data_IF_895444971481
#
_entry.id   IF_895444971481
#
_cell.length_a   1.000
_cell.length_b   1.000
_cell.length_c   1.000
_cell.angle_alpha   90.00
_cell.angle_beta   90.00
_cell.angle_gamma   90.00
#
_symmetry.space_group_name_H-M   'P 1'
#
loop_
_entity.id
_entity.type
_entity.pdbx_description
1 polymer ?
#
# COMPACT_ATOMS: atom_id res chain seq x y z
N UNK A 1 -12.13 -11.99 20.76
CA UNK A 1 -12.47 -13.63 20.70
C UNK A 1 -13.30 -13.89 18.93
N UNK A 2 -13.69 -13.14 18.41
CA UNK A 2 -14.25 -13.66 17.00
C UNK A 2 -13.23 -13.13 16.06
N UNK A 3 -12.60 -11.81 16.22
CA UNK A 3 -11.43 -12.10 15.46
C UNK A 3 -9.99 -12.59 15.45
N UNK A 4 -9.84 -13.18 16.13
CA UNK A 4 -8.60 -14.68 16.22
C UNK A 4 -9.57 -15.82 15.64
N UNK A 5 -10.56 -15.86 14.97
CA UNK A 5 -11.12 -17.42 14.92
C UNK A 5 -11.63 -16.39 13.08
N UNK A 6 -11.53 -15.33 12.68
CA UNK A 6 -11.91 -14.48 11.51
C UNK A 6 -10.60 -14.76 11.01
N UNK A 7 -9.57 -14.30 11.08
CA UNK A 7 -7.94 -14.92 10.94
C UNK A 7 -7.72 -15.63 10.63
N UNK A 8 -7.96 -16.89 11.74
CA UNK A 8 -7.37 -18.16 11.39
C UNK A 8 -8.35 -18.78 10.33
N UNK A 9 -9.38 -19.07 9.48
CA UNK A 9 -10.39 -19.04 8.69
C UNK A 9 -9.60 -18.42 7.45
N UNK A 10 -9.49 -16.79 7.75
CA UNK A 10 -8.79 -16.56 6.52
C UNK A 10 -7.45 -16.80 6.34
N UNK A 11 -7.02 -17.23 6.99
CA UNK A 11 -5.25 -18.04 6.50
C UNK A 11 -5.46 -18.71 5.99
N UNK A 12 -6.57 -19.94 6.71
CA UNK A 12 -6.81 -21.22 5.84
C UNK A 12 -7.12 -21.56 4.98
N UNK A 13 -7.97 -20.49 4.13
CA UNK A 13 -8.51 -19.94 2.58
C UNK A 13 -7.50 -19.60 2.11
N UNK A 14 -6.57 -18.39 2.65
CA UNK A 14 -5.66 -17.84 1.97
C UNK A 14 -4.67 -18.58 1.38
N UNK A 15 -4.39 -19.72 2.43
CA UNK A 15 -3.42 -20.58 1.96
C UNK A 15 -4.00 -22.03 0.90
N UNK A 16 -5.53 -22.28 1.05
CA UNK A 16 -5.61 -23.33 0.05
C UNK A 16 -6.06 -22.68 -1.20
N UNK A 17 -5.84 -21.47 -1.67
CA UNK A 17 -6.14 -20.46 -2.61
C UNK A 17 -4.52 -20.38 -3.57
N UNK A 18 -3.62 -20.24 -2.70
CA UNK A 18 -2.23 -20.02 -2.60
C UNK A 18 -1.56 -21.52 -3.44
N UNK A 19 -2.22 -22.53 -2.91
CA UNK A 19 -1.87 -23.93 -3.31
C UNK A 19 -2.48 -24.67 -4.21
N UNK A 20 -3.62 -23.85 -4.84
CA UNK A 20 -4.35 -24.08 -5.63
C UNK A 20 -4.35 -23.80 -7.35
N UNK A 21 -3.86 -22.41 -6.66
CA UNK A 21 -3.99 -21.58 -7.63
C UNK A 21 -2.54 -21.92 -8.91
N UNK A 22 -2.79 -21.60 -10.41
CA UNK A 22 -1.99 -22.26 -11.32
C UNK A 22 -0.88 -20.58 -11.54
N UNK A 23 -0.96 -19.55 -10.85
CA UNK A 23 -0.62 -18.32 -11.01
C UNK A 23 -0.83 -17.49 -9.60
N UNK A 24 -0.07 -16.47 -9.12
CA UNK A 24 0.12 -15.37 -8.10
C UNK A 24 0.62 -14.30 -8.51
N UNK A 25 -0.30 -12.94 -8.29
CA UNK A 25 0.17 -11.49 -9.04
C UNK A 25 0.38 -10.87 -7.75
N UNK A 26 1.44 -10.64 -7.58
CA UNK A 26 1.89 -9.75 -6.56
C UNK A 26 2.51 -8.03 -7.08
N UNK A 27 2.19 -7.16 -6.45
CA UNK A 27 2.66 -5.69 -6.78
C UNK A 27 3.99 -5.57 -7.14
N UNK A 28 4.57 -6.53 -5.87
CA UNK A 28 6.02 -6.26 -5.76
C UNK A 28 6.68 -8.03 -5.13
N UNK A 29 7.94 -7.65 -5.38
CA UNK A 29 9.30 -8.93 -4.80
C UNK A 29 8.63 -8.91 -3.37
N UNK A 30 8.49 -7.66 -2.65
CA UNK A 30 8.94 -7.49 -1.22
C UNK A 30 7.38 -7.86 -0.45
N UNK A 31 6.44 -8.15 -1.26
CA UNK A 31 5.15 -9.04 -0.76
C UNK A 31 5.43 -10.59 -0.37
N UNK A 32 6.24 -10.94 -1.43
CA UNK A 32 6.90 -12.55 -1.42
C UNK A 32 6.47 -12.92 0.40
N UNK A 33 7.61 -12.31 0.94
CA UNK A 33 7.53 -12.28 2.12
C UNK A 33 6.19 -12.35 3.34
N UNK A 34 5.72 -11.52 3.05
CA UNK A 34 4.51 -11.26 3.88
C UNK A 34 3.46 -12.05 3.21
N UNK A 35 3.43 -12.46 2.25
CA UNK A 35 2.19 -13.75 1.83
C UNK A 35 2.39 -14.87 2.72
N UNK A 36 4.05 -15.18 2.21
CA UNK A 36 4.74 -16.50 3.40
C UNK A 36 4.22 -16.68 4.62
N UNK A 37 4.66 -15.13 5.41
CA UNK A 37 4.15 -15.19 6.85
C UNK A 37 2.99 -15.42 7.23
N UNK A 38 1.62 -14.79 6.16
CA UNK A 38 0.33 -14.21 6.45
C UNK A 38 0.00 -16.38 6.01
N UNK A 39 0.74 -16.91 5.07
CA UNK A 39 -0.11 -18.52 4.56
C UNK A 39 0.08 -19.57 5.08
N UNK A 40 1.82 -19.57 5.70
CA UNK A 40 2.82 -20.43 6.07
C UNK A 40 2.71 -21.41 4.51
N UNK A 41 2.93 -20.80 3.45
CA UNK A 41 3.31 -21.54 2.26
C UNK A 41 4.13 -20.95 1.74
N UNK A 42 5.35 -21.98 1.22
CA UNK A 42 6.33 -21.48 0.24
C UNK A 42 5.64 -21.45 -1.01
N UNK A 43 5.90 -20.37 -1.68
CA UNK A 43 5.27 -20.26 -3.22
C UNK A 43 6.17 -20.38 -4.36
N UNK A 44 5.65 -21.44 -5.00
CA UNK A 44 6.46 -21.76 -5.94
C UNK A 44 6.79 -20.47 -7.46
N UNK A 45 8.14 -20.42 -7.24
CA UNK A 45 8.75 -19.14 -7.92
C UNK A 45 8.01 -19.06 -9.44
N UNK A 46 8.05 -20.53 -9.90
CA UNK A 46 7.30 -20.60 -11.37
C UNK A 46 6.03 -20.05 -11.38
N UNK A 47 5.43 -19.56 -10.38
CA UNK A 47 4.20 -19.48 -10.27
C UNK A 47 3.51 -17.75 -10.24
N UNK A 48 5.24 -17.06 -9.65
CA UNK A 48 4.84 -15.53 -9.41
C UNK A 48 5.12 -14.69 -10.77
N UNK A 49 4.24 -13.65 -10.20
CA UNK A 49 4.11 -12.71 -11.85
C UNK A 49 4.07 -11.45 -10.78
N UNK A 50 4.60 -10.64 -10.99
CA UNK A 50 5.19 -9.31 -11.07
C UNK A 50 4.47 -7.91 -10.98
N UNK A 51 3.32 -7.59 -10.65
CA UNK A 51 2.44 -6.59 -11.40
C UNK A 51 2.38 -5.53 -10.94
N UNK A 52 2.86 -4.28 -11.08
CA UNK A 52 2.75 -2.68 -10.16
C UNK A 52 1.87 -2.52 -10.00
N UNK A 53 0.49 -1.70 -9.47
CA UNK A 53 -0.81 -1.20 -9.81
C UNK A 53 -0.40 0.03 -10.34
N UNK A 54 -1.35 0.01 -11.28
CA UNK A 54 -1.38 0.98 -12.43
C UNK A 54 -1.96 2.30 -11.60
N UNK A 55 -1.40 3.43 -12.19
CA UNK A 55 -1.85 4.77 -12.16
C UNK A 55 -3.15 5.64 -12.53
N UNK A 56 -3.97 6.34 -12.77
CA UNK A 56 -4.71 6.41 -13.44
C UNK A 56 -3.85 8.32 -14.35
N UNK A 57 -3.01 8.65 -15.06
CA UNK A 57 -2.29 9.63 -15.41
C UNK A 57 -2.89 10.84 -16.30
N UNK A 58 -4.38 10.36 -16.65
CA UNK A 58 -5.06 11.75 -16.67
C UNK A 58 -5.77 12.37 -15.52
N UNK A 59 -5.77 11.69 -14.85
CA UNK A 59 -6.52 11.95 -13.62
C UNK A 59 -5.03 12.66 -12.83
N UNK A 60 -3.85 11.68 -12.38
CA UNK A 60 -2.87 12.24 -11.53
C UNK A 60 -1.50 12.92 -12.48
N UNK A 61 -1.72 13.89 -13.08
CA UNK A 61 -1.13 15.05 -13.97
C UNK A 61 -1.05 16.23 -13.47
N UNK A 62 0.46 16.67 -13.40
CA UNK A 62 0.82 18.00 -12.96
C UNK A 62 -0.55 19.11 -13.50
N UNK A 63 -0.87 19.86 -12.83
CA UNK A 63 -1.66 20.85 -12.67
C UNK A 63 -1.35 22.46 -12.63
N UNK A 64 -1.76 23.21 -13.31
CA UNK A 64 -1.15 24.71 -12.46
C UNK A 64 -2.52 25.03 -12.01
N UNK A 65 -3.86 25.34 -12.74
CA UNK A 65 -5.37 24.99 -12.47
C UNK A 65 -5.70 24.84 -10.78
N UNK A 66 -4.87 24.11 -10.15
CA UNK A 66 -5.60 23.99 -8.68
C UNK A 66 -5.74 25.30 -7.63
N UNK A 67 -7.11 25.45 -7.00
CA UNK A 67 -6.98 26.35 -6.28
C UNK A 67 -7.07 25.98 -4.61
N UNK A 68 -6.74 24.77 -4.42
CA UNK A 68 -6.27 23.88 -3.31
C UNK A 68 -5.47 25.12 -2.43
N UNK A 69 -4.40 25.40 -2.60
CA UNK A 69 -3.91 26.24 -2.09
C UNK A 69 -4.25 27.81 -1.29
N UNK A 70 -4.91 28.36 -2.31
CA UNK A 70 -5.65 29.30 -1.42
C UNK A 70 -7.03 28.67 -1.06
N UNK A 71 -7.43 27.72 -1.20
CA UNK A 71 -8.47 26.92 -0.13
C UNK A 71 -8.31 26.52 1.35
N UNK A 72 -6.70 26.42 1.21
CA UNK A 72 -6.30 26.12 2.42
C UNK A 72 -5.24 27.22 2.87
N UNK A 73 -6.07 28.36 2.76
CA UNK A 73 -5.23 29.48 3.04
C UNK A 73 -3.68 29.45 2.86
N UNK A 74 -2.76 28.87 1.96
CA UNK A 74 -1.90 28.14 2.08
C UNK A 74 -1.32 29.72 0.44
N UNK A 75 0.13 30.29 0.74
CA UNK A 75 0.40 31.00 -0.02
C UNK A 75 1.14 30.22 -1.33
N UNK A 76 0.61 31.13 -2.19
CA UNK A 76 1.32 29.94 -3.75
C UNK A 76 2.55 29.79 -3.35
N UNK A 77 3.73 30.51 -2.84
CA UNK A 77 5.23 31.12 -3.18
C UNK A 77 5.60 29.79 -1.99
N UNK A 78 4.65 29.66 -1.11
CA UNK A 78 5.09 28.72 0.21
C UNK A 78 5.55 27.35 -0.40
N UNK A 79 6.26 26.89 0.17
CA UNK A 79 6.98 25.51 0.10
C UNK A 79 6.20 24.12 0.52
N UNK A 80 5.20 23.76 0.26
CA UNK A 80 4.44 22.74 0.80
C UNK A 80 5.34 20.99 0.93
N UNK A 81 5.16 20.39 1.73
CA UNK A 81 5.68 19.26 2.22
C UNK A 81 4.20 18.30 2.21
N UNK A 82 3.62 17.40 1.79
CA UNK A 82 2.01 16.87 1.83
C UNK A 82 2.93 15.29 2.18
N UNK A 83 2.40 14.84 2.77
CA UNK A 83 1.77 13.33 2.67
C UNK A 83 0.33 13.00 2.63
N UNK A 84 0.41 11.87 2.08
CA UNK A 84 -1.28 11.20 1.80
C UNK A 84 -1.22 10.26 1.91
N UNK A 85 -1.83 9.36 3.16
CA UNK A 85 -2.14 8.45 3.42
C UNK A 85 -3.16 7.54 4.55
N UNK A 86 -3.34 6.72 4.88
CA UNK A 86 -4.13 6.67 6.35
C UNK A 86 -3.07 6.39 7.49
N UNK A 87 -3.49 7.12 8.87
CA UNK A 87 -2.59 7.27 9.84
C UNK A 87 -1.88 6.01 10.60
N UNK A 88 -1.70 5.20 10.04
CA UNK A 88 -1.57 4.31 10.64
C UNK A 88 -0.23 4.36 11.29
N UNK A 89 0.54 3.51 12.36
CA UNK A 89 2.17 3.60 12.42
C UNK A 89 2.38 2.96 11.77
N UNK A 90 2.36 2.16 10.46
CA UNK A 90 3.26 1.41 10.05
C UNK A 90 3.70 2.08 8.11
N UNK A 91 2.81 3.49 8.60
CA UNK A 91 2.92 4.46 7.22
C UNK A 91 3.42 5.91 7.05
N UNK A 92 4.52 5.55 8.39
CA UNK A 92 5.70 7.49 8.59
C UNK A 92 5.05 8.46 8.69
N UNK A 93 3.94 8.81 8.82
CA UNK A 93 3.48 9.94 9.14
C UNK A 93 4.44 10.89 10.08
N UNK A 94 4.61 9.89 11.40
CA UNK A 94 5.38 10.54 12.34
C UNK A 94 6.46 10.85 12.12
N UNK A 95 6.94 10.28 11.39
CA UNK A 95 8.93 10.37 10.51
C UNK A 95 8.58 11.65 9.76
N UNK A 96 7.75 11.53 8.99
CA UNK A 96 7.43 12.77 7.89
C UNK A 96 7.08 14.63 8.53
N UNK A 97 6.27 13.91 10.12
CA UNK A 97 5.71 15.15 10.55
C UNK A 97 7.04 16.03 12.00
N UNK A 98 7.97 14.52 12.16
CA UNK A 98 9.07 15.52 13.08
C UNK A 98 10.16 15.56 12.18
N UNK A 99 10.22 15.28 10.84
CA UNK A 99 11.34 15.90 9.54
C UNK A 99 10.77 17.52 9.45
N UNK A 100 9.41 17.88 9.25
CA UNK A 100 8.99 19.24 9.54
C UNK A 100 9.00 20.17 10.14
N UNK A 101 9.72 19.45 11.42
CA UNK A 101 10.31 20.56 12.27
C UNK A 101 11.44 21.08 12.54
N UNK A 102 12.59 20.63 11.53
CA UNK A 102 13.93 21.56 11.33
C UNK A 102 14.02 22.72 10.87
#
# INVERSE_FOLDING_TARGET
MLDKLKHRIFRLLLKLALVKADAVILYSKSMVKRVKDESNVVLDAGKLYFIRNPVDTEKFKPSEESTLKNELGIDRDEKVVLYVGGLTRRRGWRTCFRLSRG
#
